data_IF_596015735366
#
_entry.id   IF_596015735366
#
_cell.length_a   1.000
_cell.length_b   1.000
_cell.length_c   1.000
_cell.angle_alpha   90.00
_cell.angle_beta   90.00
_cell.angle_gamma   90.00
#
_symmetry.space_group_name_H-M   'P 1'
#
loop_
_entity.id
_entity.type
_entity.pdbx_description
1 polymer ?
#
# COMPACT_ATOMS: atom_id res chain seq x y z
N UNK A 1 -15.54 -3.77 -16.12
CA UNK A 1 -15.20 -4.42 -15.14
C UNK A 1 -13.67 -5.26 -14.72
N UNK A 2 -13.45 -6.70 -15.57
CA UNK A 2 -12.34 -7.11 -15.07
C UNK A 2 -11.29 -5.82 -15.69
N UNK A 3 -11.09 -5.15 -16.30
CA UNK A 3 -9.94 -3.99 -16.51
C UNK A 3 -10.01 -2.77 -15.73
N UNK A 4 -10.93 -2.66 -14.89
CA UNK A 4 -11.32 -2.04 -13.72
C UNK A 4 -10.37 -2.39 -13.03
N UNK A 5 -10.46 -3.64 -12.12
CA UNK A 5 -10.32 -4.36 -11.24
C UNK A 5 -8.50 -4.82 -11.20
N UNK A 6 -8.21 -5.03 -12.28
CA UNK A 6 -6.78 -5.77 -13.05
C UNK A 6 -6.10 -4.40 -12.79
N UNK A 7 -6.25 -2.89 -13.00
CA UNK A 7 -5.82 -2.17 -13.15
C UNK A 7 -5.76 -1.23 -12.47
N UNK A 8 -6.63 -1.27 -11.44
CA UNK A 8 -7.38 -0.07 -10.44
C UNK A 8 -6.98 -0.26 -8.80
N UNK A 9 -6.20 -1.36 -9.10
CA UNK A 9 -5.08 -1.72 -7.33
C UNK A 9 -4.17 -0.84 -7.37
N UNK A 10 -4.31 -0.37 -6.25
CA UNK A 10 -2.77 0.46 -6.01
C UNK A 10 -2.41 0.03 -4.77
N UNK A 11 -1.57 -0.27 -4.63
CA UNK A 11 -0.80 -1.12 -2.79
C UNK A 11 -0.17 0.13 -2.68
N UNK A 12 -0.31 0.16 -1.18
CA UNK A 12 0.12 1.23 -0.27
C UNK A 12 1.28 1.33 0.45
N UNK A 13 2.81 0.86 0.53
CA UNK A 13 3.04 0.40 1.33
C UNK A 13 3.59 1.02 2.74
N UNK A 14 3.48 0.26 3.73
CA UNK A 14 4.34 1.91 4.86
C UNK A 14 5.31 1.33 5.46
N UNK A 15 6.28 2.28 5.09
CA UNK A 15 7.41 1.41 5.68
C UNK A 15 8.67 0.98 4.17
N UNK A 16 10.22 1.04 5.30
CA UNK A 16 10.81 0.51 4.04
C UNK A 16 11.85 -0.95 4.52
N UNK A 17 12.16 -1.78 4.33
CA UNK A 17 12.45 -3.04 4.62
C UNK A 17 12.11 -3.78 4.19
N UNK A 18 12.88 -4.97 4.25
CA UNK A 18 12.63 -6.48 3.48
C UNK A 18 11.07 -7.01 3.42
N UNK A 19 10.36 -6.47 4.54
CA UNK A 19 9.05 -7.30 4.46
C UNK A 19 7.81 -6.33 3.04
N UNK A 20 8.23 -5.08 3.27
CA UNK A 20 7.58 -3.74 1.99
C UNK A 20 8.22 -4.40 0.61
N UNK A 21 9.53 -4.77 0.80
CA UNK A 21 10.02 -4.79 -1.04
C UNK A 21 9.65 -6.79 -1.20
N UNK A 22 9.11 -7.57 0.09
CA UNK A 22 8.77 -8.58 -0.13
C UNK A 22 6.96 -9.14 -0.62
N UNK A 23 6.80 -7.86 0.04
CA UNK A 23 4.96 -8.04 -0.74
C UNK A 23 4.97 -7.01 -1.95
N UNK A 24 5.51 -6.07 -2.20
CA UNK A 24 5.86 -5.41 -3.65
C UNK A 24 5.97 -6.53 -4.17
N UNK A 25 7.14 -7.12 -4.36
CA UNK A 25 7.44 -8.30 -5.29
C UNK A 25 6.16 -8.97 -5.55
N UNK A 26 5.35 -9.15 -4.63
CA UNK A 26 4.72 -11.07 -4.76
C UNK A 26 3.26 -9.94 -5.54
N UNK A 27 3.08 -9.10 -4.54
CA UNK A 27 2.06 -8.57 -5.74
C UNK A 27 2.20 -8.06 -6.80
N UNK A 28 3.47 -8.16 -7.32
CA UNK A 28 3.79 -7.77 -8.85
C UNK A 28 3.61 -9.30 -9.45
N UNK A 29 4.39 -9.64 -8.76
CA UNK A 29 4.39 -11.42 -9.83
C UNK A 29 2.95 -11.50 -9.84
N UNK A 30 1.88 -11.57 -9.22
CA UNK A 30 0.56 -12.22 -8.79
C UNK A 30 -0.14 -11.05 -9.78
N UNK A 31 -0.41 -9.68 -9.63
CA UNK A 31 -1.38 -9.11 -10.10
C UNK A 31 -0.57 -8.01 -11.31
N UNK A 32 0.39 -7.87 -11.33
CA UNK A 32 1.50 -7.30 -12.46
C UNK A 32 0.99 -5.78 -11.60
N UNK A 33 0.66 -5.52 -10.82
CA UNK A 33 0.48 -3.84 -10.11
C UNK A 33 2.01 -3.55 -9.47
N UNK A 34 1.96 -2.42 -9.66
CA UNK A 34 3.08 -1.70 -8.56
C UNK A 34 2.81 -0.78 -7.50
N UNK A 35 3.71 -0.97 -6.64
CA UNK A 35 2.93 -0.61 -5.20
C UNK A 35 4.05 0.91 -5.07
N UNK A 36 3.55 0.95 -4.14
CA UNK A 36 3.58 2.97 -3.78
C UNK A 36 4.54 2.66 -2.51
N UNK A 37 5.48 2.70 -2.35
CA UNK A 37 6.31 2.65 -0.47
C UNK A 37 6.39 3.65 -0.34
N UNK A 38 5.87 4.22 0.73
CA UNK A 38 5.99 5.44 1.72
C UNK A 38 7.18 5.32 2.39
N UNK A 39 7.96 5.97 2.91
CA UNK A 39 9.13 5.90 4.03
C UNK A 39 9.76 7.31 3.95
N UNK A 40 10.56 7.53 4.78
CA UNK A 40 11.09 8.20 5.57
C UNK A 40 12.59 8.57 5.04
N UNK A 41 13.24 7.50 5.07
CA UNK A 41 14.39 7.03 4.78
C UNK A 41 14.80 5.91 3.96
N UNK A 42 14.14 5.80 3.02
CA UNK A 42 14.28 4.28 1.63
C UNK A 42 15.94 4.46 1.40
N UNK A 43 15.84 3.18 1.58
CA UNK A 43 17.23 2.28 1.33
C UNK A 43 17.67 2.63 -0.38
N UNK A 44 18.53 2.49 -0.47
CA UNK A 44 19.33 2.39 -2.43
C UNK A 44 18.46 1.18 -2.84
N UNK A 45 18.39 0.08 -2.29
CA UNK A 45 17.69 -0.71 -2.60
C UNK A 45 16.08 -0.82 -3.28
N UNK A 46 15.80 -0.05 -2.26
CA UNK A 46 14.14 0.66 -2.92
C UNK A 46 14.49 1.15 -3.62
N UNK A 47 14.99 2.04 -3.70
CA UNK A 47 14.75 2.91 -4.92
C UNK A 47 14.84 2.11 -6.03
N UNK A 48 15.81 0.71 -6.43
CA UNK A 48 15.78 0.21 -6.97
C UNK A 48 14.97 -1.07 -7.97
N UNK A 49 13.60 -1.01 -6.95
CA UNK A 49 13.21 -1.75 -7.36
C UNK A 49 11.99 -1.64 -8.16
N UNK A 50 12.23 -2.47 -9.68
CA UNK A 50 11.19 -2.30 -10.86
C UNK A 50 9.61 -2.43 -10.39
N UNK A 51 8.92 -2.83 -9.22
CA UNK A 51 8.15 -3.25 -8.91
C UNK A 51 7.27 -2.14 -8.11
N UNK A 52 8.23 -1.12 -7.44
CA UNK A 52 7.57 -0.27 -6.38
C UNK A 52 8.02 1.05 -6.61
N UNK A 53 7.33 2.25 -6.22
CA UNK A 53 7.64 3.14 -6.32
C UNK A 53 7.51 4.02 -5.05
N UNK A 54 8.83 4.93 -5.24
CA UNK A 54 9.12 5.13 -3.62
C UNK A 54 8.63 6.21 -3.43
N UNK A 55 8.28 7.01 -2.16
CA UNK A 55 7.44 8.25 -2.04
C UNK A 55 8.07 8.39 -0.80
N UNK A 56 8.65 9.46 -0.80
CA UNK A 56 9.25 10.29 0.51
C UNK A 56 8.36 10.77 1.53
N UNK A 57 8.22 10.75 2.45
CA UNK A 57 7.50 11.47 3.83
C UNK A 57 8.47 12.22 4.86
N UNK A 58 7.83 13.06 5.30
CA UNK A 58 8.66 13.75 6.39
C UNK A 58 8.71 12.83 7.45
N UNK A 59 10.46 12.73 8.01
CA UNK A 59 10.80 12.05 8.93
C UNK A 59 10.35 11.91 10.50
N UNK A 60 9.47 12.99 10.91
CA UNK A 60 9.01 13.73 12.06
C UNK A 60 8.04 13.48 12.22
N UNK A 61 7.48 12.82 11.91
CA UNK A 61 5.91 12.59 11.29
C UNK A 61 5.10 12.92 13.09
N UNK A 62 4.32 13.78 12.89
CA UNK A 62 3.21 13.58 13.64
C UNK A 62 1.77 12.75 13.18
N UNK A 63 1.78 12.31 11.88
CA UNK A 63 0.85 11.56 11.39
C UNK A 63 -0.05 12.55 10.74
N UNK A 64 -0.19 13.39 10.75
CA UNK A 64 -1.27 14.44 10.07
C UNK A 64 -0.83 14.30 9.00
N UNK A 65 0.60 15.02 8.30
CA UNK A 65 1.13 15.32 7.01
C UNK A 65 0.96 14.03 6.62
N UNK A 66 1.17 12.98 6.69
CA UNK A 66 1.05 11.59 6.39
C UNK A 66 -0.70 11.17 5.78
N UNK A 67 -0.89 10.92 6.98
CA UNK A 67 -2.64 10.69 6.34
C UNK A 67 -3.27 12.17 5.22
N UNK A 68 -2.92 13.17 5.38
CA UNK A 68 -3.11 14.13 4.23
C UNK A 68 -2.70 13.59 2.96
N UNK A 69 -1.64 13.39 2.86
CA UNK A 69 -0.84 13.15 2.00
C UNK A 69 -1.35 11.65 1.24
N UNK A 70 -1.79 10.81 2.18
CA UNK A 70 -2.73 9.29 1.83
C UNK A 70 -4.68 9.62 1.42
N UNK A 71 -4.90 10.82 2.10
CA UNK A 71 -6.13 10.85 1.92
C UNK A 71 -6.40 11.52 0.57
N UNK A 72 -5.26 12.52 0.25
CA UNK A 72 -5.18 13.24 -1.02
C UNK A 72 -4.80 12.44 -2.11
N UNK A 73 -4.09 11.47 -2.23
CA UNK A 73 -3.39 10.40 -3.23
C UNK A 73 -4.99 9.73 -3.88
N UNK A 74 -5.26 9.41 -2.33
CA UNK A 74 -6.80 8.92 -2.90
C UNK A 74 -7.87 9.18 -3.55
N UNK A 75 -8.02 11.04 -3.12
CA UNK A 75 -9.00 11.28 -3.79
C UNK A 75 -8.97 12.20 -4.93
N UNK A 76 -7.52 11.97 -5.21
CA UNK A 76 -7.36 12.20 -6.61
C UNK A 76 -7.78 11.51 -7.86
N UNK A 77 -7.70 9.81 -7.29
CA UNK A 77 -7.99 8.84 -8.32
C UNK A 77 -9.42 8.29 -7.71
N UNK A 78 -10.56 8.50 -7.53
CA UNK A 78 -11.64 7.93 -7.32
C UNK A 78 -11.90 6.75 -7.71
N UNK A 79 -11.48 6.21 -8.39
CA UNK A 79 -11.74 4.81 -9.46
C UNK A 79 -10.73 3.83 -9.24
N UNK A 80 -9.58 3.96 -8.63
CA UNK A 80 -8.86 3.11 -8.12
C UNK A 80 -9.22 2.70 -6.49
N UNK A 81 -8.52 1.44 -7.00
CA UNK A 81 -8.78 0.72 -5.28
C UNK A 81 -7.30 0.52 -4.50
N UNK A 82 -7.18 1.16 -3.27
CA UNK A 82 -6.46 1.81 -2.63
C UNK A 82 -6.57 0.58 -1.62
N UNK A 83 -5.56 -0.06 -1.56
CA UNK A 83 -4.51 -1.07 -0.58
C UNK A 83 -3.70 -0.47 0.32
N UNK A 84 -3.55 -0.12 1.71
CA UNK A 84 -2.86 0.26 2.89
C UNK A 84 -2.26 -0.70 3.39
N UNK A 85 -0.86 -0.81 3.49
CA UNK A 85 -0.06 -2.19 3.87
C UNK A 85 0.98 -1.58 4.96
N UNK A 86 0.53 -1.40 6.33
CA UNK A 86 1.47 -1.04 7.49
C UNK A 86 2.73 -2.07 7.53
N UNK A 87 4.06 -1.84 7.21
CA UNK A 87 4.87 -2.87 7.29
C UNK A 87 5.73 -2.53 8.49
N UNK A 88 5.80 -1.48 9.06
CA UNK A 88 6.30 -1.79 11.09
C UNK A 88 5.01 -1.40 11.97
N UNK A 89 5.60 -1.43 13.42
CA UNK A 89 4.84 -1.29 13.95
C UNK A 89 4.01 0.10 14.20
N UNK A 90 4.98 0.93 14.12
CA UNK A 90 5.01 2.67 14.01
C UNK A 90 3.68 2.52 13.10
N UNK A 91 3.78 2.13 12.00
CA UNK A 91 2.67 2.52 10.92
C UNK A 91 1.50 1.76 11.11
N UNK A 92 1.94 0.66 11.49
CA UNK A 92 0.24 -0.40 12.05
C UNK A 92 -0.41 0.87 13.09
N UNK A 93 0.43 1.39 14.12
CA UNK A 93 -0.41 2.01 14.92
C UNK A 93 -0.67 3.62 14.26
N UNK A 94 -0.07 4.02 13.07
CA UNK A 94 -0.93 5.30 12.52
C UNK A 94 -1.85 4.93 12.06
N UNK A 95 -2.51 4.16 11.71
CA UNK A 95 -3.36 2.77 10.63
C UNK A 95 -4.65 2.80 11.71
N UNK A 96 -4.33 2.70 13.00
CA UNK A 96 -4.76 1.88 14.11
C UNK A 96 -5.70 3.50 14.37
N UNK A 97 -4.79 4.50 14.68
CA UNK A 97 -5.27 5.66 15.35
C UNK A 97 -5.85 6.18 14.31
N UNK A 98 -5.95 6.31 13.00
CA UNK A 98 -6.37 7.23 12.00
C UNK A 98 -7.01 6.46 10.94
N UNK A 99 -7.90 5.30 11.64
CA UNK A 99 -8.77 4.28 10.74
C UNK A 99 -9.73 4.78 10.38
N UNK A 100 -10.19 5.57 11.23
CA UNK A 100 -12.15 6.32 10.56
C UNK A 100 -11.61 7.53 9.44
N UNK A 101 -10.45 8.13 9.61
CA UNK A 101 -10.61 8.78 8.21
C UNK A 101 -9.87 7.95 6.90
N UNK A 102 -9.17 6.71 7.41
CA UNK A 102 -8.48 6.06 6.08
C UNK A 102 -9.84 5.13 5.03
N UNK A 103 -10.28 4.69 6.14
CA UNK A 103 -11.58 3.70 5.64
C UNK A 103 -12.11 3.69 4.77
N UNK A 104 -12.84 5.21 4.26
CA UNK A 104 -13.22 5.63 3.32
C UNK A 104 -12.62 5.58 2.22
N UNK A 105 -11.21 5.53 1.89
CA UNK A 105 -10.12 5.61 0.84
C UNK A 105 -9.66 3.99 0.52
N UNK A 106 -9.39 4.18 2.10
CA UNK A 106 -8.27 2.54 1.83
C UNK A 106 -8.56 1.41 1.88
N UNK A 107 -8.44 0.44 1.71
CA UNK A 107 -8.78 -1.02 2.02
C UNK A 107 -7.43 -1.17 3.06
N UNK A 108 -7.44 -1.37 4.38
CA UNK A 108 -6.64 -1.59 5.23
C UNK A 108 -6.00 -2.74 5.54
N UNK A 109 -4.77 -3.61 5.23
CA UNK A 109 -4.27 -4.91 4.89
C UNK A 109 -3.28 -4.87 5.89
N UNK A 110 -2.87 -5.76 6.95
CA UNK A 110 -1.97 -6.37 7.55
C UNK A 110 -1.11 -7.37 6.81
N UNK A 111 0.40 -6.97 7.23
CA UNK A 111 1.36 -7.71 5.90
C UNK A 111 1.08 -9.23 6.12
N UNK A 112 0.66 -9.86 7.26
CA UNK A 112 0.57 -11.10 7.54
C UNK A 112 -0.54 -11.83 6.69
N UNK A 113 -1.35 -10.62 6.11
CA UNK A 113 -2.71 -11.52 5.51
C UNK A 113 -1.93 -11.78 4.03
N UNK A 114 -1.38 -11.01 3.47
CA UNK A 114 -0.37 -11.08 2.20
C UNK A 114 0.89 -12.22 2.27
N UNK A 115 1.35 -12.45 3.27
CA UNK A 115 2.53 -13.02 3.46
C UNK A 115 1.82 -14.56 3.05
N UNK A 116 0.58 -15.05 3.47
CA UNK A 116 -0.08 -16.29 3.33
C UNK A 116 -0.27 -16.87 2.34
N UNK A 117 -0.08 -15.90 0.82
CA UNK A 117 -0.75 -16.43 -0.41
C UNK A 117 -2.59 -16.47 -0.16
N UNK A 118 -2.90 -16.27 1.23
CA UNK A 118 -4.44 -16.18 1.04
C UNK A 118 -4.94 -14.29 0.93
N UNK A 119 -5.12 -14.19 0.27
CA UNK A 119 -5.73 -12.65 -0.11
C UNK A 119 -6.99 -13.00 -0.53
N UNK A 120 -7.71 -12.81 0.63
CA UNK A 120 -9.57 -12.73 -0.04
C UNK A 120 -9.60 -11.69 -0.59
N UNK A 121 -9.22 -10.11 -0.17
CA UNK A 121 -9.55 -9.47 -1.06
C UNK A 121 -9.34 -9.21 -1.94
N UNK A 122 -8.30 -9.86 -3.03
CA UNK A 122 -7.38 -9.92 -3.95
C UNK A 122 -7.41 -11.31 -5.06
N UNK A 123 -8.54 -12.07 -4.18
CA UNK A 123 -8.28 -13.46 -4.81
C UNK A 123 -8.98 -12.99 -6.43
N UNK A 124 -8.81 -14.05 -7.23
CA UNK A 124 -9.32 -14.08 -8.42
C UNK A 124 -11.25 -13.33 -8.61
N UNK A 125 -11.83 -14.17 -7.57
CA UNK A 125 -13.32 -13.95 -7.27
C UNK A 125 -13.54 -12.29 -6.97
N UNK A 126 -12.97 -11.68 -6.27
CA UNK A 126 -12.96 -10.02 -6.45
C UNK A 126 -12.49 -9.67 -7.93
N UNK A 127 -11.37 -9.74 -8.19
CA UNK A 127 -10.51 -8.91 -9.43
C UNK A 127 -11.12 -10.22 -10.75
N UNK A 128 -11.80 -10.07 -11.43
CA UNK A 128 -12.30 -10.77 -12.72
C UNK A 128 -11.41 -10.51 -13.31
N UNK A 129 -10.66 -11.17 -13.61
CA UNK A 129 -9.36 -11.11 -14.59
C UNK A 129 -9.84 -12.52 -15.85
#
# INVERSE_FOLDING_TARGET
>A
MKEQLGRVMVPVLLGDGAQAKGIARRLYRRFGVISHIYCAHPSLFTYLLSCARVVRTPDYLQGELLLEDLCTFAREYPDLLFCLIPCTDAYKAFCMAHAERLEPYYVILQPEQLARDALPYLSKEEMPV
#
